data_IF_630277228904
#
_entry.id   IF_630277228904
#
_cell.length_a   1.000
_cell.length_b   1.000
_cell.length_c   1.000
_cell.angle_alpha   90.00
_cell.angle_beta   90.00
_cell.angle_gamma   90.00
#
_symmetry.space_group_name_H-M   'P 1'
#
loop_
_entity.id
_entity.type
_entity.pdbx_description
1 polymer ?
#
# COMPACT_ATOMS: atom_id res chain seq x y z
N UNK A 1 -14.50 -0.80 -10.68
CA UNK A 1 -14.45 0.67 -10.61
C UNK A 1 -13.98 1.26 -12.30
N UNK A 2 -14.25 2.45 -12.50
CA UNK A 2 -13.63 2.53 -13.70
C UNK A 2 -13.13 3.77 -13.96
N UNK A 3 -13.08 4.32 -12.77
CA UNK A 3 -12.06 5.73 -12.09
C UNK A 3 -11.71 5.72 -10.72
N UNK A 4 -10.63 6.06 -10.41
CA UNK A 4 -9.92 6.43 -8.76
C UNK A 4 -11.15 7.19 -8.00
N UNK A 5 -12.11 7.84 -8.58
CA UNK A 5 -13.38 8.77 -8.08
C UNK A 5 -14.36 7.62 -7.24
N UNK A 6 -15.05 6.30 -8.36
CA UNK A 6 -15.51 5.54 -8.13
C UNK A 6 -14.78 4.18 -7.18
N UNK A 7 -13.91 3.80 -7.19
CA UNK A 7 -13.15 3.31 -6.09
C UNK A 7 -13.02 4.26 -5.30
N UNK A 8 -12.61 5.20 -4.98
CA UNK A 8 -12.83 5.64 -3.56
C UNK A 8 -14.22 5.35 -2.76
N UNK A 9 -15.18 5.98 -3.62
CA UNK A 9 -16.90 5.68 -3.07
C UNK A 9 -17.07 3.97 -2.20
N UNK A 10 -16.28 3.48 -3.54
CA UNK A 10 -16.28 1.95 -3.15
C UNK A 10 -15.12 1.56 -2.12
N UNK A 11 -14.03 2.03 -1.56
CA UNK A 11 -13.54 1.97 -0.65
C UNK A 11 -14.10 2.54 0.81
N UNK A 12 -14.55 3.73 0.57
CA UNK A 12 -14.97 3.82 1.61
C UNK A 12 -16.48 3.62 2.15
N UNK A 13 -17.38 2.95 1.32
CA UNK A 13 -18.09 2.37 1.90
C UNK A 13 -18.34 0.54 2.73
N UNK A 14 -16.91 0.43 2.88
CA UNK A 14 -15.87 -0.92 2.77
C UNK A 14 -15.73 -0.50 4.54
N UNK A 15 -15.34 0.86 4.85
CA UNK A 15 -14.81 1.27 6.18
C UNK A 15 -15.63 1.06 7.37
N UNK A 16 -15.08 0.28 8.56
CA UNK A 16 -15.92 -0.28 9.63
C UNK A 16 -16.08 1.20 10.46
N UNK A 17 -14.98 2.26 10.24
CA UNK A 17 -14.52 3.35 10.97
C UNK A 17 -14.57 4.71 10.27
N UNK A 18 -15.03 6.06 10.55
CA UNK A 18 -14.95 6.81 9.69
C UNK A 18 -13.29 7.26 9.34
N UNK A 19 -12.31 7.47 8.32
CA UNK A 19 -11.16 8.13 8.19
C UNK A 19 -11.27 9.19 8.99
N UNK A 20 -9.73 9.81 9.25
CA UNK A 20 -9.61 10.65 10.01
C UNK A 20 -9.70 11.85 9.05
N UNK A 21 -9.63 13.08 9.71
CA UNK A 21 -10.14 14.13 8.85
C UNK A 21 -9.25 14.46 7.99
N UNK A 22 -7.65 14.55 7.81
CA UNK A 22 -6.62 14.04 7.02
C UNK A 22 -7.21 13.34 6.23
N UNK A 23 -6.70 12.34 6.26
CA UNK A 23 -7.72 11.21 5.41
C UNK A 23 -8.97 11.65 4.86
N UNK A 24 -9.69 11.91 5.30
CA UNK A 24 -11.25 12.38 4.44
C UNK A 24 -11.11 13.37 3.34
N UNK A 25 -9.83 14.45 3.89
CA UNK A 25 -10.12 15.64 3.26
C UNK A 25 -9.05 15.49 1.96
N UNK A 26 -8.05 14.33 1.78
CA UNK A 26 -7.33 13.80 0.68
C UNK A 26 -8.40 13.33 -0.18
N UNK A 27 -8.86 12.00 0.12
CA UNK A 27 -9.96 11.47 -0.16
C UNK A 27 -10.86 12.33 -0.83
N UNK A 28 -11.52 13.41 0.08
CA UNK A 28 -12.38 14.25 -1.03
C UNK A 28 -12.37 14.99 -2.20
N UNK A 29 -10.55 15.35 -1.98
CA UNK A 29 -10.22 16.59 -3.48
C UNK A 29 -9.86 15.20 -3.91
N UNK A 30 -9.35 13.78 -3.73
CA UNK A 30 -9.07 12.90 -4.63
C UNK A 30 -9.90 12.22 -5.85
N UNK A 31 -11.23 12.61 -4.85
CA UNK A 31 -12.80 12.38 -6.09
C UNK A 31 -13.02 13.29 -6.90
N UNK A 32 -12.47 14.81 -6.58
CA UNK A 32 -13.01 15.89 -7.20
C UNK A 32 -11.88 15.88 -8.52
N UNK A 33 -11.05 16.01 -7.95
CA UNK A 33 -9.55 15.40 -9.26
C UNK A 33 -9.38 14.49 -10.34
N UNK A 34 -9.53 12.98 -9.73
CA UNK A 34 -9.44 12.12 -10.04
C UNK A 34 -7.95 11.29 -9.71
N UNK A 35 -7.43 12.19 -8.66
CA UNK A 35 -5.85 11.55 -8.55
C UNK A 35 -5.53 12.29 -7.18
N UNK A 36 -4.61 11.69 -6.44
CA UNK A 36 -3.80 11.38 -5.49
C UNK A 36 -2.39 12.18 -5.91
N UNK A 37 -1.97 13.72 -5.18
CA UNK A 37 -1.29 13.86 -5.32
C UNK A 37 0.11 12.91 -4.49
N UNK A 38 1.40 13.22 -5.04
CA UNK A 38 2.15 12.36 -4.58
C UNK A 38 2.77 13.31 -3.41
N UNK A 39 2.60 14.68 -3.01
CA UNK A 39 3.10 15.26 -1.76
C UNK A 39 1.43 15.03 -0.32
N UNK A 40 0.34 14.25 -1.32
CA UNK A 40 -0.66 13.93 0.37
C UNK A 40 0.12 12.61 0.49
N UNK A 41 0.56 12.15 -0.33
CA UNK A 41 1.19 10.51 -0.19
C UNK A 41 1.91 10.63 0.74
N UNK A 42 3.17 11.39 0.67
CA UNK A 42 4.42 12.14 1.59
C UNK A 42 3.71 12.69 2.46
N UNK A 43 2.88 13.76 2.88
CA UNK A 43 1.74 14.26 3.85
C UNK A 43 1.56 12.94 5.11
N UNK A 44 0.81 11.93 4.19
CA UNK A 44 0.59 10.67 5.03
C UNK A 44 1.52 9.97 5.94
N UNK A 45 2.71 9.78 5.19
CA UNK A 45 3.85 8.94 5.77
C UNK A 45 4.59 10.03 7.02
N UNK A 46 4.19 11.45 6.68
CA UNK A 46 4.62 12.34 7.58
C UNK A 46 3.81 12.15 8.63
N UNK A 47 3.14 12.37 8.88
CA UNK A 47 1.95 12.18 9.73
C UNK A 47 2.12 10.82 10.66
N UNK A 48 2.07 9.74 10.33
CA UNK A 48 2.42 8.51 10.42
C UNK A 48 4.05 8.42 11.33
N UNK A 49 5.26 9.30 10.60
CA UNK A 49 6.05 9.09 11.46
C UNK A 49 6.17 9.91 12.82
N UNK A 50 5.04 11.02 12.62
CA UNK A 50 5.18 12.16 13.44
C UNK A 50 4.51 11.66 15.03
N UNK A 51 3.28 10.81 14.36
CA UNK A 51 2.60 9.94 15.15
C UNK A 51 3.50 9.05 16.10
N UNK A 52 4.36 7.98 15.73
CA UNK A 52 5.22 7.21 15.94
C UNK A 52 6.11 7.51 16.98
N UNK A 53 6.91 8.62 16.47
CA UNK A 53 7.68 9.59 17.58
C UNK A 53 6.75 10.16 18.59
N UNK A 54 5.68 11.05 18.71
CA UNK A 54 5.13 11.35 19.43
C UNK A 54 4.73 10.23 20.86
N UNK A 55 4.65 8.98 20.17
CA UNK A 55 4.67 7.57 21.08
C UNK A 55 5.68 7.31 21.44
N UNK A 56 6.82 7.85 21.46
CA UNK A 56 7.94 7.05 22.06
C UNK A 56 9.13 6.07 20.75
N UNK A 57 8.34 5.99 19.64
CA UNK A 57 9.37 5.37 18.94
C UNK A 57 10.00 6.24 17.97
N UNK A 58 11.68 6.10 18.27
CA UNK A 58 12.41 7.18 17.62
C UNK A 58 13.15 6.85 16.53
N UNK A 59 12.89 5.88 16.28
CA UNK A 59 13.29 4.86 14.70
C UNK A 59 12.61 4.51 13.58
N UNK A 60 12.38 5.14 12.72
CA UNK A 60 11.14 4.49 11.66
C UNK A 60 12.26 4.46 9.80
N UNK A 61 11.84 3.23 9.94
CA UNK A 61 12.82 3.39 8.48
C UNK A 61 11.88 3.24 7.23
N UNK A 62 11.45 3.67 6.59
CA UNK A 62 10.58 3.26 5.42
C UNK A 62 11.59 3.08 4.26
N UNK A 63 11.05 1.95 3.49
CA UNK A 63 11.58 1.44 2.49
C UNK A 63 11.08 2.04 1.43
N UNK A 64 11.80 2.41 0.39
CA UNK A 64 11.25 2.91 -0.95
C UNK A 64 11.15 2.39 -2.18
N UNK A 65 10.13 2.05 -2.86
CA UNK A 65 10.30 0.96 -3.89
C UNK A 65 10.02 2.15 -5.15
N UNK A 66 10.98 1.26 -6.27
CA UNK A 66 10.88 2.43 -7.60
C UNK A 66 9.40 3.24 -8.04
N UNK A 67 8.61 2.22 -7.54
CA UNK A 67 6.80 2.35 -7.96
C UNK A 67 6.83 4.04 -7.18
N UNK A 68 7.54 4.38 -5.86
CA UNK A 68 7.63 5.05 -5.02
C UNK A 68 7.12 5.20 -4.30
N UNK A 69 6.19 4.18 -4.14
CA UNK A 69 5.67 3.49 -2.83
C UNK A 69 6.35 3.37 -1.31
N UNK A 70 6.13 3.92 0.12
CA UNK A 70 6.95 3.15 1.14
C UNK A 70 6.31 2.16 1.93
N UNK A 71 7.55 1.45 2.66
CA UNK A 71 6.88 0.61 3.67
C UNK A 71 7.43 0.72 5.35
N UNK A 72 7.11 0.64 6.05
CA UNK A 72 7.47 0.65 7.24
C UNK A 72 7.98 -0.83 6.87
N UNK A 73 9.60 -0.43 7.56
CA UNK A 73 10.35 -1.86 7.35
C UNK A 73 10.61 -2.42 8.90
N UNK A 74 9.20 -2.72 9.89
CA UNK A 74 9.03 -2.94 11.11
C UNK A 74 9.59 -3.89 11.43
N UNK A 75 10.69 -3.88 11.92
CA UNK A 75 11.44 -5.12 12.91
C UNK A 75 12.22 -4.09 13.99
N UNK A 76 11.26 -4.26 15.27
CA UNK A 76 11.68 -3.88 16.77
C UNK A 76 12.15 -5.12 17.57
N UNK A 77 13.47 -5.40 18.24
CA UNK A 77 13.45 -6.03 19.07
C UNK A 77 13.43 -5.60 20.40
N UNK A 78 13.24 -6.38 21.08
CA UNK A 78 12.79 -5.64 22.71
C UNK A 78 11.92 -7.01 23.57
N UNK A 79 11.57 -6.30 24.46
CA UNK A 79 10.92 -7.30 25.39
C UNK A 79 9.94 -7.49 24.75
N UNK A 80 8.62 -8.30 25.25
CA UNK A 80 7.19 -8.97 25.23
C UNK A 80 6.09 -7.82 24.95
N UNK A 81 6.78 -6.83 26.04
CA UNK A 81 5.47 -5.79 26.55
C UNK A 81 6.16 -4.59 25.51
N UNK A 82 7.08 -4.38 25.34
CA UNK A 82 7.99 -3.12 24.54
C UNK A 82 7.40 -3.87 22.94
N UNK A 83 7.61 -4.64 22.32
CA UNK A 83 6.67 -5.46 21.14
C UNK A 83 5.07 -5.13 21.04
N UNK A 84 4.33 -5.68 21.60
CA UNK A 84 3.35 -5.39 21.88
C UNK A 84 3.16 -3.83 21.90
N UNK A 85 3.07 -3.20 22.99
CA UNK A 85 3.03 -1.67 22.74
C UNK A 85 3.40 -1.06 21.13
N UNK A 86 4.69 -1.13 20.92
CA UNK A 86 4.85 -0.76 19.61
C UNK A 86 4.10 -1.42 18.31
N UNK A 87 3.68 -2.49 18.50
CA UNK A 87 2.38 -3.25 17.25
C UNK A 87 1.63 -1.91 17.60
N UNK A 88 0.74 -2.29 18.89
CA UNK A 88 -0.44 -1.27 18.73
C UNK A 88 -0.50 0.54 18.68
N UNK A 89 1.04 1.16 19.01
CA UNK A 89 1.03 2.41 18.53
C UNK A 89 0.96 2.30 17.25
N UNK A 90 1.96 1.21 15.95
CA UNK A 90 2.17 1.12 14.34
C UNK A 90 -0.07 1.41 14.25
N UNK A 91 -0.06 0.28 14.67
CA UNK A 91 -1.57 -0.13 14.17
C UNK A 91 -2.40 1.50 14.55
N UNK A 92 -2.34 2.21 15.28
CA UNK A 92 -3.52 3.30 15.91
C UNK A 92 -2.12 4.30 14.36
N UNK A 93 -1.38 4.50 14.82
CA UNK A 93 -0.77 5.97 13.41
C UNK A 93 -0.83 5.68 12.27
N UNK A 94 -0.68 4.30 12.14
CA UNK A 94 -1.04 3.90 10.48
C UNK A 94 -2.26 3.88 10.53
N UNK A 95 -3.63 3.49 11.42
CA UNK A 95 -4.78 4.03 10.77
C UNK A 95 -5.35 5.39 10.48
N UNK A 96 -4.69 6.62 10.94
CA UNK A 96 -5.04 7.53 10.67
C UNK A 96 -4.94 7.82 9.65
N UNK A 97 -3.80 7.56 8.74
CA UNK A 97 -3.30 7.54 7.20
C UNK A 97 -3.65 6.32 6.39
N UNK A 98 -3.71 5.45 6.49
CA UNK A 98 -4.00 4.15 5.57
C UNK A 98 -4.66 4.19 4.50
N UNK A 99 -5.75 5.29 4.67
CA UNK A 99 -7.49 5.37 3.67
C UNK A 99 -6.27 6.27 2.15
N UNK A 100 -4.89 7.07 2.69
CA UNK A 100 -4.90 7.67 1.66
C UNK A 100 -3.75 6.71 1.09
N UNK A 101 -2.79 5.88 1.63
CA UNK A 101 -1.83 4.95 1.66
C UNK A 101 -2.49 3.80 0.22
N UNK A 102 -3.91 3.38 0.77
CA UNK A 102 -4.33 2.18 -0.02
C UNK A 102 -4.64 2.66 -1.66
N UNK A 103 -5.48 3.72 -1.01
CA UNK A 103 -5.61 4.64 -2.39
C UNK A 103 -4.51 4.74 -3.42
N UNK A 104 -3.45 5.23 -2.53
CA UNK A 104 -2.87 5.92 -3.22
C UNK A 104 -1.76 4.69 -4.21
N UNK A 105 -1.94 3.64 -3.37
CA UNK A 105 -1.45 2.30 -3.94
C UNK A 105 -2.07 1.42 -5.13
N UNK A 106 -3.62 1.45 -5.24
CA UNK A 106 -4.23 1.24 -6.01
C UNK A 106 -3.95 2.20 -7.44
N UNK A 107 -3.79 3.31 -7.31
CA UNK A 107 -3.54 4.60 -8.46
C UNK A 107 -2.43 4.32 -8.96
N UNK A 108 -1.29 3.78 -8.44
CA UNK A 108 -0.14 3.45 -9.04
C UNK A 108 0.12 1.84 -9.61
N UNK A 109 -0.12 1.11 -8.93
CA UNK A 109 -0.38 -0.62 -9.11
C UNK A 109 -1.30 -1.28 -9.34
N UNK A 110 -2.54 -0.57 -9.17
CA UNK A 110 -3.72 -1.34 -10.04
C UNK A 110 -4.50 -0.33 -10.65
N UNK A 111 -3.86 0.93 -12.31
CA UNK A 111 -4.77 1.54 -12.42
C UNK A 111 -5.85 1.12 -13.34
N UNK A 112 -6.03 -0.20 -13.91
CA UNK A 112 -7.48 -0.84 -14.19
C UNK A 112 -8.17 -1.40 -13.32
N UNK A 113 -7.65 -1.06 -12.02
CA UNK A 113 -8.68 -1.33 -11.17
C UNK A 113 -9.22 -2.82 -10.75
N UNK A 114 -8.59 -3.82 -10.99
CA UNK A 114 -8.79 -5.41 -10.62
C UNK A 114 -9.61 -5.79 -9.58
N UNK A 115 -10.37 -5.70 -9.32
CA UNK A 115 -11.11 -6.62 -8.09
C UNK A 115 -10.47 -7.73 -7.34
N UNK A 116 -9.53 -8.92 -8.15
CA UNK A 116 -8.58 -9.90 -7.87
C UNK A 116 -7.05 -9.12 -7.98
N UNK A 117 -6.38 -9.20 -6.52
CA UNK A 117 -5.16 -9.02 -5.97
C UNK A 117 -4.30 -9.69 -7.33
N UNK A 118 -4.19 -11.19 -7.75
CA UNK A 118 -3.26 -11.61 -8.39
C UNK A 118 -3.45 -10.98 -9.94
N UNK A 119 -4.57 -10.63 -10.43
CA UNK A 119 -4.76 -9.87 -11.24
C UNK A 119 -4.13 -8.95 -11.66
N UNK A 120 -4.18 -8.38 -10.72
CA UNK A 120 -3.56 -6.40 -10.14
C UNK A 120 -2.25 -6.59 -10.40
N UNK A 121 -1.47 -7.32 -9.77
CA UNK A 121 -0.14 -7.69 -9.75
C UNK A 121 0.53 -8.45 -10.98
N UNK A 122 -0.47 -9.08 -11.49
CA UNK A 122 0.35 -9.25 -13.03
C UNK A 122 0.13 -8.26 -13.83
N UNK A 123 -0.38 -7.32 -14.10
CA UNK A 123 -0.79 -6.60 -14.97
C UNK A 123 0.43 -5.53 -14.42
N UNK A 124 0.47 -5.20 -12.99
CA UNK A 124 1.62 -4.49 -12.78
C UNK A 124 3.09 -5.20 -13.04
N UNK A 125 3.06 -6.26 -13.47
CA UNK A 125 4.32 -7.29 -13.47
C UNK A 125 4.48 -6.95 -14.99
N UNK A 126 3.63 -7.03 -16.19
CA UNK A 126 3.42 -7.00 -17.31
C UNK A 126 3.56 -5.66 -17.75
N UNK A 127 3.37 -4.38 -17.31
CA UNK A 127 3.71 -3.02 -17.16
C UNK A 127 5.06 -2.63 -16.73
N UNK A 128 5.78 -3.71 -16.26
CA UNK A 128 7.26 -2.93 -15.88
C UNK A 128 8.07 -4.48 -16.66
N UNK A 129 7.63 -5.15 -17.63
CA UNK A 129 8.62 -5.40 -18.22
C UNK A 129 8.99 -6.72 -17.55
N UNK A 130 8.66 -7.48 -16.19
CA UNK A 130 9.53 -8.34 -15.51
C UNK A 130 8.81 -9.67 -15.93
N UNK A 131 7.75 -10.14 -16.52
CA UNK A 131 7.17 -11.40 -16.75
C UNK A 131 6.75 -11.67 -18.15
N UNK A 132 6.95 -12.94 -18.77
CA UNK A 132 6.54 -12.61 -20.49
C UNK A 132 4.68 -12.53 -21.02
N UNK A 133 4.77 -12.12 -21.63
CA UNK A 133 3.01 -12.03 -21.87
C UNK A 133 2.52 -12.60 -22.07
N UNK A 134 2.57 -14.06 -21.89
CA UNK A 134 1.68 -15.40 -21.53
C UNK A 134 1.85 -15.58 -19.84
N UNK A 135 1.96 -14.57 -19.38
CA UNK A 135 2.11 -14.90 -17.32
C UNK A 135 0.92 -14.42 -17.50
N UNK A 136 0.17 -15.06 -16.46
CA UNK A 136 -1.14 -15.26 -16.21
C UNK A 136 -1.04 -15.30 -14.66
N UNK A 137 -2.66 -14.65 -14.26
CA UNK A 137 -2.55 -14.07 -12.78
C UNK A 137 -3.18 -15.99 -11.87
N UNK A 138 -3.53 -17.01 -12.79
CA UNK A 138 -3.51 -18.10 -12.07
C UNK A 138 -2.22 -18.73 -11.93
N UNK A 139 -1.01 -18.84 -12.59
CA UNK A 139 0.16 -18.77 -13.02
C UNK A 139 0.80 -18.01 -11.24
N UNK A 140 0.75 -17.22 -11.20
CA UNK A 140 1.26 -16.23 -10.34
C UNK A 140 0.81 -16.65 -8.92
N UNK A 141 -0.55 -17.15 -8.59
CA UNK A 141 -1.47 -17.43 -7.21
C UNK A 141 -0.71 -18.63 -6.69
N UNK A 142 -0.34 -19.44 -8.12
CA UNK A 142 0.04 -21.02 -7.59
C UNK A 142 1.68 -20.87 -7.40
N UNK A 143 2.46 -20.21 -8.00
CA UNK A 143 4.00 -19.88 -7.61
C UNK A 143 3.93 -18.99 -6.31
N UNK A 144 2.92 -17.86 -6.20
CA UNK A 144 3.03 -17.17 -4.67
C UNK A 144 2.51 -18.41 -3.59
N UNK A 145 1.54 -19.64 -3.84
CA UNK A 145 1.58 -20.53 -3.04
C UNK A 145 2.68 -21.46 -2.66
N UNK A 146 3.41 -21.86 -3.59
CA UNK A 146 4.65 -22.85 -4.14
C UNK A 146 5.86 -22.22 -3.34
N UNK A 147 5.99 -20.79 -3.17
CA UNK A 147 7.14 -19.98 -3.22
C UNK A 147 7.84 -20.01 -3.67
N UNK A 148 7.78 -20.45 -5.32
CA UNK A 148 8.60 -21.18 -6.66
C UNK A 148 8.08 -20.12 -7.60
N UNK A 149 9.13 -19.09 -7.54
CA UNK A 149 8.87 -17.75 -9.29
C UNK A 149 9.10 -18.26 -9.98
N UNK A 150 8.74 -18.04 -11.12
CA UNK A 150 9.46 -18.41 -12.60
C UNK A 150 9.87 -16.93 -12.92
N UNK A 151 10.04 -16.02 -12.38
CA UNK A 151 10.63 -14.79 -12.53
C UNK A 151 11.37 -13.97 -11.17
N UNK A 152 11.89 -13.10 -11.16
CA UNK A 152 13.07 -12.81 -10.24
C UNK A 152 11.80 -12.05 -9.02
N UNK A 153 11.55 -12.37 -8.12
CA UNK A 153 10.34 -12.19 -6.80
C UNK A 153 11.34 -11.50 -5.98
N UNK A 154 12.55 -11.21 -6.09
CA UNK A 154 13.60 -10.11 -5.40
C UNK A 154 13.96 -8.64 -6.04
N UNK A 155 13.33 -8.90 -7.35
CA UNK A 155 13.30 -7.42 -8.47
C UNK A 155 12.60 -6.24 -7.40
N UNK A 156 13.06 -5.38 -7.09
CA UNK A 156 12.06 -4.00 -6.53
C UNK A 156 11.32 -3.66 -7.23
N UNK A 157 10.64 -3.73 -8.53
CA UNK A 157 10.09 -2.90 -9.56
C UNK A 157 8.85 -4.09 -8.90
N UNK A 158 9.10 -5.44 -9.18
CA UNK A 158 8.31 -6.40 -8.55
C UNK A 158 7.71 -6.75 -7.39
N UNK A 159 8.36 -6.46 -6.41
CA UNK A 159 7.89 -5.96 -4.89
C UNK A 159 7.16 -4.67 -4.93
N UNK A 160 7.54 -4.14 -5.35
CA UNK A 160 6.31 -2.47 -5.99
C UNK A 160 4.86 -3.04 -6.14
N UNK A 161 4.91 -3.75 -6.95
CA UNK A 161 3.30 -4.50 -7.66
C UNK A 161 2.99 -5.34 -6.39
N UNK A 162 3.73 -6.12 -6.19
CA UNK A 162 2.75 -6.81 -5.01
C UNK A 162 2.64 -5.85 -3.88
N UNK A 163 3.32 -4.92 -3.51
CA UNK A 163 3.06 -3.57 -1.68
C UNK A 163 1.83 -2.69 -2.07
N UNK A 164 1.77 -2.16 -3.73
CA UNK A 164 0.67 -1.35 -4.33
C UNK A 164 -0.45 -2.58 -3.99
N UNK A 165 -0.40 -3.72 -4.17
CA UNK A 165 -1.59 -4.66 -4.20
C UNK A 165 -2.38 -5.61 -2.59
N UNK A 166 -1.54 -4.68 -1.80
CA UNK A 166 -1.48 -5.10 0.17
C UNK A 166 -1.22 -6.73 -0.09
N UNK A 167 0.32 -7.47 -1.18
CA UNK A 167 0.59 -8.84 -0.88
C UNK A 167 2.06 -8.44 -0.65
#
# INVERSE_FOLDING_TARGET
>A
ANSLSEYIDWYESRLYEPPSQFAQDVLDRAKETGNIPMSDYEAAWSRYKQCMTGRGIKEIVLIKYPTRLYVDSLHREGTQAQEQKASEDQSACYGEVVPVIDVYGVQVGNVNFYANASEAIVDCLHRSDLVPGNYTAGQYAAEKASGNYSFDDRNMEGRGCEVANNS
#
